data_IF_528114484304
#
_entry.id   IF_528114484304
#
_cell.length_a   1.000
_cell.length_b   1.000
_cell.length_c   1.000
_cell.angle_alpha   90.00
_cell.angle_beta   90.00
_cell.angle_gamma   90.00
#
_symmetry.space_group_name_H-M   'P 1'
#
loop_
_entity.id
_entity.type
_entity.pdbx_description
1 polymer ?
#
# COMPACT_ATOMS: atom_id res chain seq x y z
N UNK A 1 -3.55 -22.24 6.72
CA UNK A 1 -2.97 -21.48 5.30
C UNK A 1 -3.60 -21.99 4.51
N UNK A 2 -4.65 -22.13 3.37
CA UNK A 2 -4.98 -22.84 2.62
C UNK A 2 -4.96 -22.86 1.55
N UNK A 3 -5.04 -23.57 0.10
CA UNK A 3 -4.59 -23.24 -1.75
C UNK A 3 -5.63 -24.08 -2.06
N UNK A 4 -7.01 -22.88 -2.78
CA UNK A 4 -7.74 -23.84 -3.04
C UNK A 4 -7.95 -22.85 -5.05
N UNK A 5 -8.82 -23.76 -5.64
CA UNK A 5 -9.10 -23.37 -6.99
C UNK A 5 -9.73 -22.59 -6.89
N UNK A 6 -10.04 -21.81 -8.09
CA UNK A 6 -10.72 -20.36 -8.69
C UNK A 6 -12.43 -21.35 -8.57
N UNK A 7 -12.20 -22.33 -8.99
CA UNK A 7 -13.68 -23.30 -9.25
C UNK A 7 -14.28 -23.13 -8.17
N UNK A 8 -13.27 -23.65 -6.89
CA UNK A 8 -13.82 -23.76 -5.33
C UNK A 8 -14.26 -22.90 -4.78
N UNK A 9 -13.35 -21.64 -5.20
CA UNK A 9 -13.71 -19.73 -4.25
C UNK A 9 -14.88 -19.88 -4.74
N UNK A 10 -14.98 -19.80 -6.70
CA UNK A 10 -16.47 -19.26 -6.84
C UNK A 10 -17.92 -19.97 -6.60
N UNK A 11 -17.69 -21.36 -6.11
CA UNK A 11 -18.78 -22.45 -5.52
C UNK A 11 -19.39 -22.13 -4.16
N UNK A 12 -18.12 -21.82 -3.31
CA UNK A 12 -18.47 -21.57 -1.69
C UNK A 12 -17.83 -20.05 -0.89
N UNK A 13 -18.11 -19.19 -2.03
CA UNK A 13 -17.60 -17.40 -1.75
C UNK A 13 -17.36 -17.21 -0.25
N UNK A 14 -18.87 -17.60 -0.15
CA UNK A 14 -19.08 -17.12 1.87
C UNK A 14 -18.28 -17.52 2.64
N UNK A 15 -18.55 -19.08 2.17
CA UNK A 15 -17.31 -20.14 3.53
C UNK A 15 -15.56 -19.60 3.68
N UNK A 16 -15.56 -19.59 2.20
CA UNK A 16 -14.06 -18.75 2.37
C UNK A 16 -13.79 -17.23 2.75
N UNK A 17 -14.80 -16.47 2.83
CA UNK A 17 -14.72 -14.91 3.15
C UNK A 17 -14.57 -15.18 4.97
N UNK A 18 -15.75 -16.14 5.59
CA UNK A 18 -16.21 -16.27 6.61
C UNK A 18 -14.27 -16.87 7.31
N UNK A 19 -13.48 -17.62 6.30
CA UNK A 19 -12.56 -18.35 6.56
C UNK A 19 -11.23 -17.61 6.42
N UNK A 20 -11.67 -16.21 5.99
CA UNK A 20 -9.93 -15.01 5.46
C UNK A 20 -10.34 -14.41 6.51
N UNK A 21 -11.39 -14.56 7.51
CA UNK A 21 -11.08 -13.70 8.73
C UNK A 21 -10.69 -14.08 9.69
N UNK A 22 -10.15 -15.56 9.88
CA UNK A 22 -8.91 -16.32 10.76
C UNK A 22 -7.81 -17.18 9.86
N UNK A 23 -7.88 -16.84 9.03
CA UNK A 23 -6.60 -17.90 8.17
C UNK A 23 -6.70 -16.77 6.55
N UNK A 24 -5.11 -16.78 6.35
CA UNK A 24 -5.08 -16.89 4.91
C UNK A 24 -5.01 -17.44 4.26
N UNK A 25 -5.99 -17.45 2.86
CA UNK A 25 -6.35 -18.55 1.43
C UNK A 25 -5.68 -18.08 0.47
N UNK A 26 -5.16 -19.02 -0.59
CA UNK A 26 -4.33 -18.10 -1.47
C UNK A 26 -4.99 -19.08 -2.66
N UNK A 27 -6.08 -18.31 -3.79
CA UNK A 27 -6.53 -18.78 -4.68
C UNK A 27 -5.76 -18.77 -5.73
N UNK A 28 -5.43 -20.53 -6.14
CA UNK A 28 -5.21 -20.94 -7.63
C UNK A 28 -5.63 -20.01 -8.76
N UNK A 29 -4.64 -20.04 -9.79
CA UNK A 29 -5.35 -19.44 -11.28
C UNK A 29 -4.93 -20.40 -12.40
N UNK A 30 -5.61 -20.93 -12.72
CA UNK A 30 -4.86 -21.18 -14.27
C UNK A 30 -4.22 -20.31 -15.17
N UNK A 31 -2.63 -20.61 -15.14
CA UNK A 31 -1.87 -19.29 -16.01
C UNK A 31 -1.92 -18.55 -15.81
N UNK A 32 -1.84 -17.87 -14.23
CA UNK A 32 -1.69 -16.74 -14.01
C UNK A 32 -1.55 -16.66 -12.38
N UNK A 33 -0.65 -15.53 -11.62
CA UNK A 33 -0.02 -16.03 -10.26
C UNK A 33 -1.26 -16.10 -9.40
N UNK A 34 -1.21 -16.65 -8.07
CA UNK A 34 -2.15 -16.59 -7.00
C UNK A 34 -2.88 -15.72 -6.28
N UNK A 35 -4.43 -15.46 -6.01
CA UNK A 35 -4.69 -14.18 -5.36
C UNK A 35 -4.36 -14.69 -4.18
N UNK A 36 -4.04 -13.94 -2.81
CA UNK A 36 -4.31 -13.82 -1.28
C UNK A 36 -5.45 -13.22 -1.10
N UNK A 37 -6.38 -14.23 -0.38
CA UNK A 37 -7.74 -13.47 0.65
C UNK A 37 -7.54 -13.51 1.49
N UNK A 38 -7.73 -12.27 2.77
CA UNK A 38 -7.71 -12.32 3.82
C UNK A 38 -8.17 -11.33 4.71
N UNK A 39 -8.93 -10.98 5.13
CA UNK A 39 -9.47 -10.46 6.08
C UNK A 39 -8.60 -8.36 6.21
N UNK A 40 -8.94 -7.94 5.80
CA UNK A 40 -8.36 -6.48 5.81
C UNK A 40 -8.13 -6.44 6.82
N UNK A 41 -7.75 -5.66 7.76
CA UNK A 41 -7.25 -5.02 9.33
C UNK A 41 -6.86 -3.98 9.16
N UNK A 42 -6.59 -2.95 9.95
CA UNK A 42 -7.19 -1.91 10.39
C UNK A 42 -5.01 -0.95 9.74
N UNK A 43 -4.47 -2.38 9.84
CA UNK A 43 -3.23 -1.86 9.13
C UNK A 43 -2.67 -1.82 7.79
N UNK A 44 -4.06 -2.85 7.23
CA UNK A 44 -3.79 -2.82 5.40
C UNK A 44 -4.83 -1.28 5.00
N UNK A 45 -5.09 -0.46 5.88
CA UNK A 45 -5.72 0.84 5.38
C UNK A 45 -4.20 2.08 5.58
N UNK A 46 -4.53 3.26 5.08
CA UNK A 46 -3.85 3.90 5.65
C UNK A 46 -4.37 5.06 6.98
N UNK A 47 -3.60 5.09 8.02
CA UNK A 47 -4.55 6.08 9.44
C UNK A 47 -4.65 7.56 8.66
N UNK A 48 -5.40 7.84 9.39
CA UNK A 48 -6.19 9.14 9.09
C UNK A 48 -5.21 10.70 9.00
N UNK A 49 -3.46 10.12 9.90
CA UNK A 49 -2.65 10.69 10.00
C UNK A 49 -1.77 10.80 8.24
N UNK A 50 -1.96 9.16 8.01
CA UNK A 50 -1.30 9.30 6.61
C UNK A 50 -2.01 9.65 5.54
N UNK A 51 -2.57 9.82 5.17
CA UNK A 51 -4.46 10.17 4.69
C UNK A 51 -4.46 11.64 4.85
N UNK A 52 -4.29 12.25 5.12
CA UNK A 52 -3.97 13.97 5.60
C UNK A 52 -2.50 14.25 5.27
N UNK A 53 -1.45 13.43 5.10
CA UNK A 53 -0.12 13.74 4.46
C UNK A 53 0.16 13.37 3.15
N UNK A 54 -0.45 12.39 2.54
CA UNK A 54 -0.73 12.36 1.24
C UNK A 54 -1.81 13.41 0.80
N UNK A 55 -2.63 13.57 1.25
CA UNK A 55 -3.23 15.21 0.31
C UNK A 55 -2.79 16.14 0.37
N UNK A 56 -2.10 16.48 1.80
CA UNK A 56 -0.65 17.59 1.74
C UNK A 56 0.16 17.69 0.94
N UNK A 57 0.86 16.72 0.72
CA UNK A 57 1.57 16.12 -0.51
C UNK A 57 1.16 16.26 -2.43
N UNK A 58 0.01 15.68 -2.15
CA UNK A 58 -0.50 15.94 -3.72
C UNK A 58 -0.87 17.68 -3.56
N UNK A 59 -1.01 18.32 -2.92
CA UNK A 59 -1.49 19.44 -2.78
C UNK A 59 -0.50 20.64 -3.27
N UNK A 60 0.72 19.65 -2.57
CA UNK A 60 2.45 20.73 -2.42
C UNK A 60 2.77 20.86 -3.74
N UNK A 61 2.46 19.32 -4.86
CA UNK A 61 3.07 18.85 -6.34
C UNK A 61 2.25 20.07 -6.94
N UNK A 62 0.56 19.84 -6.87
CA UNK A 62 -0.01 20.98 -7.67
C UNK A 62 0.38 22.37 -7.75
N UNK A 63 0.77 22.56 -6.34
CA UNK A 63 1.02 24.08 -6.20
C UNK A 63 2.34 24.24 -6.63
N UNK A 64 3.66 23.52 -6.67
CA UNK A 64 5.10 23.27 -6.87
C UNK A 64 5.42 23.89 -5.71
N UNK A 65 4.92 23.82 -4.45
CA UNK A 65 5.92 23.84 -3.30
C UNK A 65 6.85 22.41 -3.31
N UNK A 66 7.47 22.28 -3.79
CA UNK A 66 7.80 20.61 -4.16
C UNK A 66 9.82 20.62 -4.41
N UNK A 67 10.37 20.51 -3.35
CA UNK A 67 11.96 20.47 -3.23
C UNK A 67 12.30 19.31 -4.73
N UNK A 68 13.66 20.06 -5.20
CA UNK A 68 13.68 18.70 -6.27
C UNK A 68 15.43 18.06 -5.82
N UNK A 69 16.33 17.35 -5.99
CA UNK A 69 17.01 17.03 -5.73
C UNK A 69 18.44 17.31 -6.96
N UNK A 70 19.43 17.98 -6.59
CA UNK A 70 20.40 18.07 -7.46
C UNK A 70 20.67 16.66 -8.39
N UNK A 71 21.32 17.10 -9.62
CA UNK A 71 21.99 15.98 -10.41
C UNK A 71 22.80 15.58 -9.58
N UNK A 72 23.06 14.51 -9.16
CA UNK A 72 24.54 13.98 -8.15
C UNK A 72 24.52 14.21 -6.69
N UNK A 73 23.45 14.71 -6.12
CA UNK A 73 23.44 14.91 -4.85
C UNK A 73 22.95 13.82 -3.92
N UNK A 74 23.29 13.28 -2.98
CA UNK A 74 22.85 11.77 -2.00
C UNK A 74 21.43 12.31 -1.51
N UNK A 75 21.09 11.59 -0.74
CA UNK A 75 19.77 11.76 -0.22
C UNK A 75 19.80 12.62 1.21
N UNK A 76 21.00 11.85 1.70
CA UNK A 76 21.20 12.64 3.08
C UNK A 76 21.80 14.63 2.53
N UNK A 77 22.44 14.64 1.74
CA UNK A 77 23.01 15.92 1.49
C UNK A 77 21.40 16.84 0.95
N UNK A 78 20.69 16.48 0.08
CA UNK A 78 19.46 16.53 -0.29
C UNK A 78 18.37 16.62 1.32
N UNK A 79 18.44 16.19 1.98
CA UNK A 79 17.62 16.09 3.59
C UNK A 79 18.59 17.34 4.20
N UNK A 80 19.32 17.20 4.08
CA UNK A 80 19.86 18.50 5.45
C UNK A 80 20.12 19.49 4.61
N UNK A 81 19.93 19.35 2.86
CA UNK A 81 20.37 21.12 2.38
C UNK A 81 18.73 21.74 2.74
N UNK A 82 17.32 20.94 2.54
CA UNK A 82 16.17 21.17 2.55
C UNK A 82 15.66 21.53 3.84
N UNK A 83 16.33 20.81 4.83
CA UNK A 83 16.08 21.24 6.85
C UNK A 83 16.80 22.68 6.72
N UNK A 84 18.13 22.60 6.46
CA UNK A 84 18.33 24.43 6.79
C UNK A 84 17.88 25.20 5.86
N UNK A 85 17.83 24.59 4.47
CA UNK A 85 17.43 25.94 3.63
C UNK A 85 16.00 26.58 3.82
N UNK A 86 14.70 25.43 4.33
CA UNK A 86 13.67 25.64 4.67
C UNK A 86 13.02 25.69 5.96
N UNK A 87 14.11 25.62 6.90
CA UNK A 87 14.08 25.28 8.33
C UNK A 87 11.87 24.48 8.51
N UNK A 88 12.14 22.91 8.02
CA UNK A 88 11.24 22.01 7.42
C UNK A 88 11.95 20.89 8.76
#
# INVERSE_FOLDING_TARGET
MQIITTREFRANQKKYFELAEKETIFVSRRNAAPIVVYAATEEDFPSREELEAIQRGIEDIKQGRTFKMRKDESLDDFLNRIEDECNV
#
